data_IF_469339847147
#
_entry.id   IF_469339847147
#
_cell.length_a   1.000
_cell.length_b   1.000
_cell.length_c   1.000
_cell.angle_alpha   90.00
_cell.angle_beta   90.00
_cell.angle_gamma   90.00
#
_symmetry.space_group_name_H-M   'P 1'
#
loop_
_entity.id
_entity.type
_entity.pdbx_description
1 polymer ?
#
# COMPACT_ATOMS: atom_id res chain seq x y z
N UNK A 1 24.16 -7.93 -18.06
CA UNK A 1 24.58 -6.18 -18.22
C UNK A 1 25.73 -6.16 -17.40
N UNK A 2 27.05 -5.60 -17.65
CA UNK A 2 27.77 -4.90 -16.48
C UNK A 2 27.47 -4.11 -16.80
N UNK A 3 27.36 -3.02 -15.73
CA UNK A 3 27.00 -2.09 -15.63
C UNK A 3 28.83 -0.96 -15.00
N UNK A 4 29.66 -0.26 -15.49
CA UNK A 4 30.36 -0.15 -15.27
C UNK A 4 30.66 0.91 -13.75
N UNK A 5 31.38 0.69 -12.89
CA UNK A 5 31.95 1.23 -11.33
C UNK A 5 31.95 2.63 -11.41
N UNK A 6 32.76 3.46 -12.72
CA UNK A 6 32.27 5.21 -12.41
C UNK A 6 30.59 5.76 -12.89
N UNK A 7 29.71 4.84 -13.12
CA UNK A 7 28.46 5.34 -13.07
C UNK A 7 27.92 4.74 -11.95
N UNK A 8 28.37 3.90 -11.19
CA UNK A 8 27.76 2.84 -10.09
C UNK A 8 27.89 4.13 -9.16
N UNK A 9 29.25 4.40 -9.12
CA UNK A 9 29.78 5.43 -8.03
C UNK A 9 29.37 6.83 -7.80
N UNK A 10 29.02 7.00 -9.77
CA UNK A 10 28.38 8.51 -9.56
C UNK A 10 26.83 8.34 -8.97
N UNK A 11 26.14 7.66 -9.75
CA UNK A 11 24.53 7.31 -9.50
C UNK A 11 24.59 6.80 -7.51
N UNK A 12 25.28 6.30 -7.29
CA UNK A 12 24.96 5.85 -5.69
C UNK A 12 25.45 7.03 -4.87
N UNK A 13 26.30 7.60 -4.93
CA UNK A 13 27.44 8.74 -4.10
C UNK A 13 27.81 7.80 -3.23
N UNK A 14 28.73 6.52 -3.17
CA UNK A 14 29.25 5.74 -2.81
C UNK A 14 30.76 4.98 -3.89
N UNK A 15 31.89 5.03 -2.91
CA UNK A 15 32.78 4.56 -3.68
C UNK A 15 32.79 2.86 -4.03
N UNK A 16 33.64 2.64 -5.08
CA UNK A 16 33.94 1.18 -5.49
C UNK A 16 34.56 0.66 -3.80
N UNK A 17 35.07 1.19 -3.08
CA UNK A 17 35.59 0.55 -2.04
C UNK A 17 34.60 0.46 -0.89
N UNK A 18 33.70 1.58 -0.87
CA UNK A 18 32.47 1.44 0.16
C UNK A 18 31.41 0.32 -0.06
N UNK A 19 31.36 -0.33 -1.27
CA UNK A 19 30.40 -0.85 -2.26
C UNK A 19 31.07 -2.30 -1.78
N UNK A 20 32.18 -2.74 -2.17
CA UNK A 20 32.64 -3.89 -2.07
C UNK A 20 33.31 -4.45 -1.10
N UNK A 21 33.28 -3.07 0.42
CA UNK A 21 33.67 -3.74 1.25
C UNK A 21 31.86 -4.08 2.15
N UNK A 22 30.99 -3.42 1.58
CA UNK A 22 29.13 -3.73 2.40
C UNK A 22 28.65 -5.54 1.68
N UNK A 23 29.71 -5.46 -0.22
CA UNK A 23 29.43 -7.13 -0.66
C UNK A 23 30.38 -8.06 0.21
N UNK A 24 31.49 -7.46 0.87
CA UNK A 24 32.04 -8.46 1.58
C UNK A 24 32.10 -8.75 2.52
N UNK A 25 31.41 -8.02 3.61
CA UNK A 25 30.77 -8.65 4.94
C UNK A 25 29.46 -8.95 4.75
N UNK A 26 28.47 -8.42 3.85
CA UNK A 26 27.45 -9.60 3.68
C UNK A 26 27.68 -11.08 2.94
N UNK A 27 28.64 -11.21 2.02
CA UNK A 27 29.45 -12.67 1.73
C UNK A 27 29.83 -13.29 2.53
N UNK A 28 30.39 -12.72 3.67
CA UNK A 28 30.66 -13.10 4.80
C UNK A 28 29.94 -13.47 6.62
N UNK A 29 28.82 -12.58 6.18
CA UNK A 29 27.43 -13.30 7.17
C UNK A 29 26.70 -14.33 7.11
N UNK A 30 26.86 -14.89 8.49
CA UNK A 30 25.66 -16.30 8.33
C UNK A 30 24.52 -16.12 8.13
N UNK A 31 23.43 -14.88 8.77
CA UNK A 31 22.27 -14.45 8.83
C UNK A 31 22.27 -13.18 8.32
N UNK A 32 21.40 -12.52 7.16
CA UNK A 32 21.04 -11.36 7.06
C UNK A 32 19.36 -11.20 7.33
N UNK A 33 18.98 -10.13 7.71
CA UNK A 33 17.29 -9.57 7.63
C UNK A 33 17.67 -8.24 6.49
N UNK A 34 16.70 -8.33 5.57
CA UNK A 34 16.44 -7.33 4.68
C UNK A 34 15.69 -6.28 5.31
N UNK A 35 15.87 -5.26 5.92
CA UNK A 35 14.84 -4.66 6.18
C UNK A 35 14.46 -2.82 5.49
N UNK A 36 13.63 -2.55 5.02
CA UNK A 36 13.67 -1.42 4.03
C UNK A 36 11.72 -0.71 4.56
N UNK A 37 11.97 0.19 3.70
CA UNK A 37 10.44 1.04 3.82
C UNK A 37 10.54 1.86 2.93
N UNK A 38 9.64 2.82 2.89
CA UNK A 38 9.39 3.61 1.70
C UNK A 38 10.50 4.43 0.76
N UNK A 39 11.80 4.79 1.50
CA UNK A 39 13.05 5.01 1.25
C UNK A 39 13.06 4.35 -0.43
N UNK A 40 12.59 3.17 -0.65
CA UNK A 40 12.76 2.10 -1.50
C UNK A 40 12.15 1.87 -2.23
N UNK A 41 10.49 2.00 -1.72
CA UNK A 41 9.41 1.79 -2.53
C UNK A 41 8.72 2.94 -3.16
N UNK A 42 8.96 4.38 -2.63
CA UNK A 42 7.82 5.38 -3.47
C UNK A 42 9.43 6.42 -4.09
N UNK A 43 10.16 5.49 -5.27
CA UNK A 43 10.47 5.68 -6.76
C UNK A 43 10.31 5.04 -7.89
N UNK A 44 10.76 5.84 -8.67
CA UNK A 44 10.14 5.23 -10.27
C UNK A 44 10.16 4.32 -10.04
N UNK A 45 11.17 3.65 -9.79
CA UNK A 45 11.87 1.56 -9.93
C UNK A 45 11.67 1.02 -8.67
N UNK A 46 10.79 1.97 -7.85
CA UNK A 46 10.14 1.33 -6.26
C UNK A 46 10.34 -0.73 -6.48
N UNK A 47 9.60 -1.13 -7.57
CA UNK A 47 9.11 -2.39 -8.27
C UNK A 47 11.04 -3.07 -8.41
N UNK A 48 11.74 -2.60 -9.10
CA UNK A 48 12.60 -2.96 -9.68
C UNK A 48 13.50 -3.07 -8.46
N UNK A 49 13.72 -2.17 -6.98
CA UNK A 49 14.57 -1.98 -6.28
C UNK A 49 14.90 -2.94 -5.11
N UNK A 50 12.75 -3.33 -5.36
CA UNK A 50 12.85 -4.34 -4.26
C UNK A 50 12.95 -5.97 -4.80
N UNK A 51 12.94 -6.02 -6.11
CA UNK A 51 13.21 -7.40 -6.75
C UNK A 51 14.72 -7.60 -6.43
N UNK A 52 15.63 -6.07 -6.85
CA UNK A 52 17.10 -6.23 -6.75
C UNK A 52 17.52 -6.75 -4.89
N UNK A 53 16.95 -6.39 -3.94
CA UNK A 53 17.37 -6.89 -2.66
C UNK A 53 16.69 -8.18 -2.72
N UNK A 54 15.72 -8.57 -3.00
CA UNK A 54 14.78 -10.06 -2.89
C UNK A 54 15.50 -11.36 -3.64
N UNK A 55 16.46 -10.72 -4.85
CA UNK A 55 17.01 -11.58 -5.64
C UNK A 55 18.57 -11.44 -4.54
N UNK A 56 19.51 -10.93 -3.85
CA UNK A 56 20.57 -10.82 -3.19
C UNK A 56 19.97 -11.81 -2.23
N UNK A 57 19.02 -11.67 -1.18
CA UNK A 57 19.04 -12.46 -0.16
C UNK A 57 18.75 -14.05 -0.66
N UNK A 58 17.73 -14.16 -1.84
CA UNK A 58 17.61 -15.19 -2.13
C UNK A 58 18.99 -16.08 -2.88
N UNK A 59 20.36 -15.18 -3.39
CA UNK A 59 21.41 -15.84 -4.03
C UNK A 59 22.16 -16.32 -2.61
N UNK A 60 21.97 -15.93 -1.47
CA UNK A 60 22.46 -16.14 -0.29
C UNK A 60 21.89 -17.38 0.43
N UNK A 61 20.61 -17.79 0.43
CA UNK A 61 19.89 -18.39 1.07
C UNK A 61 19.10 -17.68 2.45
N UNK A 62 19.14 -16.19 2.27
CA UNK A 62 18.35 -15.42 3.09
C UNK A 62 17.47 -15.66 3.57
N UNK A 63 16.77 -16.32 3.40
CA UNK A 63 15.12 -16.52 3.31
C UNK A 63 14.78 -18.01 3.83
N UNK A 64 13.70 -18.34 4.46
CA UNK A 64 13.12 -19.56 4.95
C UNK A 64 13.92 -20.13 6.47
N UNK A 65 14.61 -19.13 6.86
CA UNK A 65 15.58 -20.27 7.93
C UNK A 65 15.45 -18.97 9.37
N UNK A 66 15.30 -19.06 10.32
CA UNK A 66 15.48 -18.01 11.67
C UNK A 66 16.62 -16.98 11.35
N UNK A 67 16.46 -15.83 11.65
CA UNK A 67 17.52 -14.58 11.77
C UNK A 67 17.85 -14.44 10.51
N UNK A 68 17.04 -14.77 9.43
CA UNK A 68 16.60 -14.40 7.72
C UNK A 68 15.78 -13.82 7.71
N UNK A 69 15.31 -13.08 6.31
CA UNK A 69 14.45 -12.45 5.59
C UNK A 69 14.41 -11.59 5.24
N UNK A 70 13.31 -10.81 4.32
CA UNK A 70 12.76 -9.80 3.98
C UNK A 70 11.85 -9.55 4.81
N UNK A 71 11.75 -8.01 5.37
CA UNK A 71 10.91 -7.20 6.25
C UNK A 71 10.81 -5.96 5.43
N UNK A 72 9.88 -5.92 4.88
CA UNK A 72 9.37 -4.48 4.71
C UNK A 72 8.13 -4.10 5.85
N UNK A 73 9.23 -2.74 6.47
CA UNK A 73 8.45 -2.12 7.23
C UNK A 73 7.36 -1.25 7.15
N UNK A 74 5.77 -1.90 7.34
CA UNK A 74 4.73 -0.92 7.31
C UNK A 74 4.36 0.28 8.11
N UNK A 75 3.89 1.65 7.58
CA UNK A 75 3.59 2.56 8.28
C UNK A 75 2.46 2.63 9.76
N UNK A 76 1.77 2.25 8.78
CA UNK A 76 0.64 2.45 9.48
C UNK A 76 -0.01 0.85 10.04
N UNK A 77 -0.46 0.66 11.28
CA UNK A 77 -1.07 -0.24 12.28
C UNK A 77 -2.19 -1.34 11.18
N UNK A 78 -2.98 -0.58 10.54
CA UNK A 78 -3.75 -1.13 9.95
C UNK A 78 -3.39 -2.03 8.29
N UNK A 79 -2.62 -1.01 7.89
CA UNK A 79 -2.10 -1.67 6.44
C UNK A 79 -1.85 -2.61 6.18
N UNK A 80 -1.27 -3.72 6.74
CA UNK A 80 -1.22 -4.92 6.96
C UNK A 80 -2.80 -6.21 6.86
N UNK A 81 -3.52 -5.72 7.98
CA UNK A 81 -4.73 -6.48 7.99
C UNK A 81 -5.38 -6.10 6.86
N UNK A 82 -5.70 -4.72 6.53
CA UNK A 82 -6.31 -4.20 5.29
C UNK A 82 -6.24 -4.93 4.15
N UNK A 83 -5.23 -5.02 4.03
CA UNK A 83 -4.85 -5.78 2.77
C UNK A 83 -5.17 -7.59 2.66
N UNK A 84 -5.15 -8.00 3.76
CA UNK A 84 -5.82 -9.42 4.01
C UNK A 84 -7.17 -9.42 4.09
N UNK A 85 -7.95 -8.50 4.90
CA UNK A 85 -9.45 -8.38 4.49
C UNK A 85 -10.14 -7.70 3.45
N UNK A 86 -9.01 -7.29 2.41
CA UNK A 86 -9.77 -7.05 0.90
C UNK A 86 -9.77 -6.03 0.81
N UNK A 87 -8.97 -5.23 1.47
CA UNK A 87 -9.05 -3.98 1.07
C UNK A 87 -8.13 -2.98 0.22
N UNK A 88 -8.13 -3.94 -0.93
CA UNK A 88 -6.98 -4.21 -2.03
C UNK A 88 -7.65 -4.12 -3.52
N UNK A 89 -7.69 -3.44 -4.54
CA UNK A 89 -9.15 -3.40 -5.34
C UNK A 89 -8.52 -4.67 -6.09
N UNK A 90 -7.58 -5.63 -6.38
CA UNK A 90 -7.27 -6.86 -7.01
C UNK A 90 -7.09 -7.58 -6.11
N UNK A 91 -7.65 -8.04 -4.97
CA UNK A 91 -7.92 -9.51 -4.05
C UNK A 91 -9.27 -9.43 -3.26
N UNK A 92 -9.47 -10.48 -3.20
CA UNK A 92 -11.15 -10.44 -2.19
C UNK A 92 -9.80 -10.75 -0.82
N UNK A 93 -10.74 -10.77 -0.17
CA UNK A 93 -10.13 -11.62 1.76
C UNK A 93 -9.27 -12.90 1.63
N UNK A 94 -8.02 -12.96 2.12
CA UNK A 94 -7.67 -13.74 1.90
C UNK A 94 -6.58 -13.63 1.19
N UNK A 95 -6.10 -13.04 0.22
CA UNK A 95 -5.55 -12.77 -0.98
C UNK A 95 -5.57 -13.62 -2.41
N UNK A 96 -6.86 -13.50 -2.15
CA UNK A 96 -7.27 -14.27 -3.88
C UNK A 96 -7.17 -13.32 -4.71
N UNK A 97 -7.10 -13.15 -5.86
CA UNK A 97 -7.27 -12.62 -7.47
C UNK A 97 -8.19 -12.22 -6.81
N UNK A 98 -8.96 -11.42 -8.47
CA UNK A 98 -10.35 -10.92 -8.15
C UNK A 98 -10.42 -11.38 -9.72
N UNK A 99 -10.96 -12.83 -9.36
CA UNK A 99 -11.25 -13.14 -11.23
C UNK A 99 -12.32 -13.74 -11.04
N UNK A 100 -13.37 -14.83 -12.49
CA UNK A 100 -14.19 -15.16 -11.96
C UNK A 100 -14.62 -16.24 -11.33
N UNK A 101 -13.50 -17.40 -10.64
CA UNK A 101 -13.38 -18.48 -9.90
C UNK A 101 -13.48 -17.74 -8.52
N UNK A 102 -12.50 -17.09 -8.19
CA UNK A 102 -12.93 -16.80 -6.37
C UNK A 102 -14.17 -16.04 -6.28
N UNK A 103 -14.77 -14.49 -7.62
CA UNK A 103 -15.92 -14.13 -7.50
C UNK A 103 -17.00 -14.97 -7.11
N UNK A 104 -17.37 -16.37 -7.92
CA UNK A 104 -18.16 -17.25 -7.69
C UNK A 104 -18.27 -17.92 -6.36
N UNK A 105 -17.23 -18.93 -5.90
CA UNK A 105 -16.98 -19.02 -4.10
C UNK A 105 -17.18 -17.84 -3.27
N UNK A 106 -16.96 -16.36 -3.36
CA UNK A 106 -17.38 -15.44 -2.27
C UNK A 106 -19.19 -15.07 -2.79
N UNK A 107 -19.44 -15.34 -3.86
CA UNK A 107 -20.90 -14.82 -4.51
C UNK A 107 -21.71 -16.00 -3.16
N UNK A 108 -21.26 -17.40 -3.71
CA UNK A 108 -21.79 -19.10 -3.00
C UNK A 108 -21.97 -18.18 -1.50
N UNK A 109 -20.87 -17.81 -0.49
CA UNK A 109 -20.86 -17.65 1.00
C UNK A 109 -21.76 -16.29 1.09
N UNK A 110 -21.45 -15.10 0.22
CA UNK A 110 -22.28 -13.63 0.04
C UNK A 110 -23.92 -13.88 0.00
N UNK A 111 -24.09 -14.00 -0.51
CA UNK A 111 -25.39 -14.44 -1.42
C UNK A 111 -26.08 -13.21 -2.23
N UNK A 112 -24.73 -12.71 -2.85
CA UNK A 112 -25.12 -11.81 -4.07
C UNK A 112 -24.39 -12.18 -5.04
N UNK A 113 -24.48 -11.86 -6.49
CA UNK A 113 -23.26 -11.49 -7.37
C UNK A 113 -22.16 -10.25 -6.81
N UNK A 114 -21.19 -11.12 -7.04
CA UNK A 114 -19.83 -10.43 -6.77
C UNK A 114 -19.00 -9.80 -8.10
N UNK A 115 -18.38 -8.99 -7.50
CA UNK A 115 -17.46 -8.47 -9.42
C UNK A 115 -16.21 -9.46 -9.67
N UNK A 116 -16.17 -9.62 -10.80
CA UNK A 116 -14.89 -10.40 -11.05
C UNK A 116 -13.72 -9.34 -11.68
N UNK A 117 -13.88 -8.28 -12.04
CA UNK A 117 -12.70 -7.23 -12.51
C UNK A 117 -12.15 -6.35 -11.41
N UNK A 118 -10.85 -6.23 -11.29
CA UNK A 118 -10.33 -5.53 -10.53
C UNK A 118 -10.76 -3.92 -10.08
N UNK A 119 -10.97 -3.47 -9.01
CA UNK A 119 -11.40 -2.07 -8.73
C UNK A 119 -10.15 -1.26 -9.04
N UNK A 120 -10.32 0.70 -8.73
CA UNK A 120 -9.23 1.12 -9.02
C UNK A 120 -8.28 1.26 -7.70
N UNK A 121 -6.80 1.52 -8.10
CA UNK A 121 -5.95 2.02 -7.21
C UNK A 121 -6.39 3.51 -6.93
N UNK A 122 -6.10 4.12 -5.46
CA UNK A 122 -5.87 5.23 -5.08
C UNK A 122 -5.89 6.38 -6.44
N UNK A 123 -4.61 6.22 -6.94
CA UNK A 123 -4.22 6.74 -8.51
C UNK A 123 -5.10 7.20 -9.19
N UNK A 124 -5.28 6.07 -10.00
CA UNK A 124 -6.60 5.75 -10.28
C UNK A 124 -7.79 6.06 -10.62
N UNK A 125 -8.49 6.01 -9.03
CA UNK A 125 -9.36 6.85 -8.74
C UNK A 125 -10.12 8.12 -9.02
N UNK A 126 -8.48 8.79 -9.16
CA UNK A 126 -8.09 10.06 -9.10
C UNK A 126 -8.38 10.75 -10.84
N UNK A 127 -7.93 9.50 -11.50
CA UNK A 127 -7.69 9.61 -13.05
C UNK A 127 -9.44 9.66 -13.38
N UNK A 128 -10.26 8.48 -12.52
CA UNK A 128 -11.22 8.27 -13.04
C UNK A 128 -11.68 9.20 -12.55
N UNK A 129 -11.81 9.83 -11.32
CA UNK A 129 -12.94 11.05 -11.17
C UNK A 129 -12.36 12.40 -11.72
N UNK A 130 -11.34 12.17 -12.03
CA UNK A 130 -11.21 13.56 -12.96
C UNK A 130 -11.98 13.64 -14.43
N UNK A 131 -12.07 12.28 -15.31
CA UNK A 131 -13.01 12.02 -16.06
C UNK A 131 -14.51 11.93 -15.78
N UNK A 132 -14.89 12.07 -14.87
CA UNK A 132 -16.13 11.93 -14.34
C UNK A 132 -16.53 9.99 -14.64
N UNK A 133 -15.88 9.50 -14.47
CA UNK A 133 -15.94 8.28 -13.82
C UNK A 133 -16.65 7.68 -12.90
N UNK A 134 -16.59 8.66 -12.07
CA UNK A 134 -17.53 8.18 -9.91
C UNK A 134 -18.36 8.49 -10.15
N UNK A 135 -19.60 8.46 -9.43
CA UNK A 135 -20.04 9.24 -9.45
C UNK A 135 -20.43 9.36 -7.90
N UNK A 136 -19.97 8.43 -6.81
CA UNK A 136 -19.94 8.22 -5.85
C UNK A 136 -18.45 8.14 -5.10
N UNK A 137 -17.71 8.74 -4.11
CA UNK A 137 -16.96 8.34 -3.34
C UNK A 137 -17.27 8.43 -1.56
N UNK A 138 -17.00 6.67 -1.06
CA UNK A 138 -17.50 6.74 -0.33
C UNK A 138 -15.62 6.60 0.50
N UNK A 139 -15.52 7.53 1.15
CA UNK A 139 -13.85 7.44 1.48
C UNK A 139 -14.24 7.31 3.62
N UNK A 140 -13.38 6.01 3.97
CA UNK A 140 -13.15 5.60 5.22
C UNK A 140 -11.92 6.16 5.86
N UNK A 141 -11.71 6.77 7.09
CA UNK A 141 -10.66 7.20 7.64
C UNK A 141 -9.31 7.84 6.81
N UNK A 142 -9.49 8.39 5.45
CA UNK A 142 -9.06 8.56 4.47
C UNK A 142 -8.72 10.08 4.45
N UNK A 143 -7.57 10.93 3.58
CA UNK A 143 -7.16 11.97 3.44
C UNK A 143 -6.66 11.84 2.07
N UNK A 144 -7.35 11.63 1.12
CA UNK A 144 -6.50 11.94 -0.63
C UNK A 144 -5.69 13.03 -0.59
N UNK A 145 -6.58 14.10 -0.25
CA UNK A 145 -5.59 15.37 -0.55
C UNK A 145 -4.49 15.66 0.49
N UNK A 146 -3.81 15.01 1.50
CA UNK A 146 -2.70 15.63 2.07
C UNK A 146 -1.92 13.96 2.00
N UNK A 147 -2.23 12.98 1.12
CA UNK A 147 -1.02 12.15 1.09
C UNK A 147 -1.08 12.21 -0.37
N UNK A 148 -1.52 12.17 -1.05
CA UNK A 148 -1.17 11.85 -2.46
C UNK A 148 -0.40 13.03 -3.24
N UNK A 149 0.47 12.81 -4.19
CA UNK A 149 1.55 14.09 -4.42
C UNK A 149 1.55 15.14 -5.08
N UNK A 150 0.56 15.05 -5.56
CA UNK A 150 -0.41 16.28 -6.29
C UNK A 150 -1.55 16.92 -5.77
N UNK A 151 -1.92 18.19 -4.72
CA UNK A 151 -2.87 18.12 -4.34
C UNK A 151 -3.89 18.60 -5.19
N UNK A 152 -3.24 19.75 -5.66
CA UNK A 152 -4.28 20.72 -7.03
C UNK A 152 -4.83 19.86 -7.78
N UNK A 153 -4.17 18.87 -8.29
CA UNK A 153 -4.70 17.45 -9.27
C UNK A 153 -6.24 17.33 -8.19
N UNK A 154 -5.46 16.43 -6.76
CA UNK A 154 -6.69 15.75 -6.45
C UNK A 154 -7.66 16.57 -5.70
N UNK A 155 -7.43 17.79 -5.67
CA UNK A 155 -8.57 18.64 -4.83
C UNK A 155 -9.60 19.20 -6.40
N UNK A 156 -9.09 19.29 -7.48
CA UNK A 156 -10.03 19.33 -8.73
C UNK A 156 -10.38 18.20 -9.30
N UNK A 157 -9.97 16.71 -8.41
CA UNK A 157 -10.74 15.66 -9.70
C UNK A 157 -11.72 15.28 -8.73
N UNK A 158 -11.73 14.99 -7.23
CA UNK A 158 -12.54 14.97 -6.05
C UNK A 158 -13.85 16.02 -6.22
N UNK A 159 -13.69 17.51 -6.50
CA UNK A 159 -14.83 18.05 -6.81
C UNK A 159 -15.26 17.69 -8.23
N UNK A 160 -15.12 16.84 -8.56
CA UNK A 160 -16.02 16.27 -9.89
C UNK A 160 -17.05 15.42 -9.63
N UNK A 161 -16.65 14.99 -8.36
CA UNK A 161 -17.43 13.49 -7.91
C UNK A 161 -18.80 14.48 -7.09
N UNK A 162 -19.75 14.05 -7.52
CA UNK A 162 -21.18 14.96 -7.39
C UNK A 162 -21.33 14.38 -6.04
N UNK A 163 -21.36 12.64 -5.42
CA UNK A 163 -22.16 12.49 -4.53
C UNK A 163 -20.56 12.37 -3.30
N UNK A 164 -20.15 12.45 -2.71
CA UNK A 164 -19.06 12.00 -1.45
C UNK A 164 -19.42 11.80 -0.22
N UNK A 165 -19.17 10.55 0.66
CA UNK A 165 -19.48 10.24 2.17
C UNK A 165 -17.94 10.27 2.66
N UNK A 166 -17.83 10.82 3.61
CA UNK A 166 -16.80 11.25 4.57
C UNK A 166 -16.89 10.41 6.34
N UNK A 167 -16.30 8.99 6.24
CA UNK A 167 -16.26 8.60 7.48
C UNK A 167 -15.28 8.58 8.60
N UNK A 168 -15.07 9.72 9.47
CA UNK A 168 -13.76 9.32 10.16
C UNK A 168 -14.12 9.87 11.53
N UNK A 169 -13.11 9.61 12.46
CA UNK A 169 -12.85 10.35 13.50
C UNK A 169 -12.64 11.62 13.33
N UNK A 170 -12.12 12.51 12.80
CA UNK A 170 -12.11 13.76 12.79
C UNK A 170 -12.23 14.68 11.11
N UNK A 171 -12.69 15.72 11.47
CA UNK A 171 -12.65 16.67 10.32
C UNK A 171 -11.33 16.87 9.46
N UNK A 172 -11.50 17.00 8.27
CA UNK A 172 -10.08 16.85 6.95
C UNK A 172 -10.35 17.75 6.13
N UNK A 173 -9.00 18.04 5.38
CA UNK A 173 -9.26 19.32 4.46
C UNK A 173 -9.96 18.85 2.83
N UNK A 174 -10.21 17.48 2.52
CA UNK A 174 -10.80 16.78 2.02
C UNK A 174 -12.36 16.94 1.55
N UNK A 175 -13.34 17.24 3.12
CA UNK A 175 -14.31 16.97 3.58
C UNK A 175 -14.73 18.41 3.23
N UNK A 176 -13.88 19.40 3.11
CA UNK A 176 -13.95 21.37 3.30
C UNK A 176 -14.13 21.61 1.84
N UNK A 177 -13.69 20.47 0.59
CA UNK A 177 -13.20 20.61 -0.95
C UNK A 177 -15.38 20.83 -1.16
N UNK A 178 -15.23 21.94 -1.63
CA UNK A 178 -16.97 21.76 -2.48
C UNK A 178 -17.18 20.32 -3.27
N UNK A 179 -18.21 19.86 -2.56
CA UNK A 179 -18.68 18.73 -4.15
C UNK A 179 -19.11 19.07 -5.48
N UNK A 180 -19.79 18.24 -6.02
CA UNK A 180 -20.28 18.49 -7.14
C UNK A 180 -21.87 18.60 -7.37
N UNK A 181 -22.62 18.05 -6.09
CA UNK A 181 -23.81 17.93 -5.56
C UNK A 181 -23.56 17.95 -3.78
N UNK A 182 -23.16 17.08 -3.43
CA UNK A 182 -23.31 16.45 -1.61
C UNK A 182 -22.24 15.94 -1.04
N UNK A 183 -22.06 16.56 0.17
CA UNK A 183 -21.16 15.69 0.77
C UNK A 183 -21.59 15.42 2.00
N UNK A 184 -21.40 14.22 2.53
CA UNK A 184 -21.96 13.84 4.17
C UNK A 184 -21.19 13.45 4.99
N UNK A 185 -20.67 13.78 5.90
CA UNK A 185 -19.61 13.39 6.64
C UNK A 185 -20.84 12.87 8.26
N UNK A 186 -20.16 11.31 8.06
CA UNK A 186 -20.35 10.90 8.92
C UNK A 186 -19.40 10.48 10.22
N UNK A 187 -19.77 10.79 11.75
CA UNK A 187 -18.30 10.52 12.71
C UNK A 187 -18.13 8.66 12.83
N UNK A 188 -17.27 8.66 13.14
CA UNK A 188 -16.81 7.47 13.17
C UNK A 188 -16.65 7.13 14.66
N UNK A 189 -16.56 5.95 15.58
CA UNK A 189 -16.24 5.73 16.91
C UNK A 189 -13.60 5.46 16.80
N UNK A 190 -13.52 5.82 17.54
CA UNK A 190 -11.93 5.97 17.55
C UNK A 190 -11.69 4.52 18.10
N UNK A 191 -10.68 4.14 17.99
CA UNK A 191 -10.24 2.89 18.78
C UNK A 191 -10.07 2.38 19.76
N UNK A 192 -10.54 3.19 20.87
CA UNK A 192 -10.73 3.28 22.42
C UNK A 192 -12.41 3.38 22.52
N UNK A 193 -13.39 3.92 22.05
CA UNK A 193 -14.71 3.63 22.19
C UNK A 193 -15.05 2.13 21.43
N UNK A 194 -14.72 1.36 20.38
CA UNK A 194 -15.23 0.25 20.58
C UNK A 194 -15.71 -0.59 21.32
N UNK A 195 -16.91 -0.96 21.47
CA UNK A 195 -17.34 -2.10 22.51
C UNK A 195 -16.21 -3.61 21.79
N UNK A 196 -15.83 -4.05 22.56
CA UNK A 196 -15.39 -5.09 22.23
C UNK A 196 -13.87 -4.88 21.69
N UNK A 197 -12.79 -4.04 21.71
CA UNK A 197 -11.92 -3.54 20.86
C UNK A 197 -11.63 -4.15 19.90
N UNK A 198 -10.64 -3.71 19.21
CA UNK A 198 -10.19 -3.84 17.74
C UNK A 198 -8.81 -4.60 17.63
N UNK A 199 -9.01 -5.40 16.77
CA UNK A 199 -7.75 -6.06 16.03
C UNK A 199 -6.73 -5.58 14.53
N UNK A 200 -5.98 -5.60 15.08
CA UNK A 200 -4.59 -5.00 13.97
C UNK A 200 -3.82 -6.30 13.49
N UNK A 201 -3.34 -5.91 12.29
CA UNK A 201 -2.43 -6.72 11.92
C UNK A 201 -1.07 -6.49 12.19
N UNK A 202 0.19 -6.71 12.81
CA UNK A 202 1.16 -5.75 13.02
C UNK A 202 2.32 -6.21 11.29
N UNK A 203 3.28 -5.65 11.00
CA UNK A 203 4.49 -5.89 9.76
C UNK A 203 4.68 -7.23 10.11
N UNK A 204 4.65 -7.66 11.11
CA UNK A 204 5.74 -9.20 11.26
C UNK A 204 4.69 -10.27 11.27
N UNK A 205 2.65 -9.67 10.62
CA UNK A 205 1.81 -10.55 10.71
C UNK A 205 1.20 -10.84 11.70
N UNK A 206 1.42 -10.60 13.20
CA UNK A 206 0.89 -11.16 13.86
C UNK A 206 -0.14 -10.44 14.18
N UNK A 207 -1.43 -10.95 14.40
CA UNK A 207 -2.67 -10.77 14.90
C UNK A 207 -2.33 -10.17 16.58
N UNK A 208 -2.78 -8.75 16.66
CA UNK A 208 -2.90 -8.87 17.97
C UNK A 208 -4.30 -7.72 18.45
N UNK A 209 -4.68 -7.47 19.82
CA UNK A 209 -5.65 -6.91 20.10
C UNK A 209 -5.73 -5.35 20.57
#
# INVERSE_FOLDING_TARGET
LRQPFEALEKDAGASREQMLAFARMYAAAKSAVFVWSMGITMHRHGVDNVKAIANLALARGMVGRPKTGLMAIRGHSGVQGGAEVGAVPNQFPGGFAVNKEHARRFAAFWGFEVPHRRGYYAAEMLDAAWEKKIDTLYCVGSNLFSVLPDSRYVRRAIQRIPFRIHHDIVLNQQMLIDPADTVLVLPATTRYEMAGGNTETTTERRIIF
#
